data_IF_408408445601
#
_entry.id   IF_408408445601
#
_cell.length_a   1.000
_cell.length_b   1.000
_cell.length_c   1.000
_cell.angle_alpha   90.00
_cell.angle_beta   90.00
_cell.angle_gamma   90.00
#
_symmetry.space_group_name_H-M   'P 1'
#
loop_
_entity.id
_entity.type
_entity.pdbx_description
1 polymer ?
#
# COMPACT_ATOMS: atom_id res chain seq x y z
N UNK A 1 -9.24 -44.68 -6.24
CA UNK A 1 -9.86 -45.80 -6.90
C UNK A 1 -8.70 -46.34 -7.91
N UNK A 2 -8.37 -47.63 -8.13
CA UNK A 2 -7.37 -47.82 -9.08
C UNK A 2 -7.75 -48.24 -10.09
N UNK A 3 -7.31 -47.49 -11.38
CA UNK A 3 -8.49 -47.52 -12.50
C UNK A 3 -8.27 -49.19 -13.31
N UNK A 4 -10.08 -48.90 -13.96
CA UNK A 4 -10.63 -50.66 -14.45
C UNK A 4 -9.90 -51.05 -14.92
N UNK A 5 -9.48 -52.44 -14.65
CA UNK A 5 -8.87 -53.17 -15.99
C UNK A 5 -9.46 -53.12 -16.96
N UNK A 6 -8.79 -53.44 -18.22
CA UNK A 6 -8.74 -53.40 -19.57
C UNK A 6 -10.37 -53.99 -19.69
N UNK A 7 -9.76 -55.33 -19.36
CA UNK A 7 -11.08 -56.84 -19.56
C UNK A 7 -12.50 -55.72 -18.45
N UNK A 8 -12.84 -55.35 -18.05
CA UNK A 8 -13.60 -54.45 -17.23
C UNK A 8 -14.57 -53.51 -17.86
N UNK A 9 -13.37 -52.87 -18.25
CA UNK A 9 -13.45 -50.97 -18.91
C UNK A 9 -14.18 -51.81 -20.53
N UNK A 10 -14.01 -52.95 -21.31
CA UNK A 10 -14.46 -53.62 -22.08
C UNK A 10 -15.68 -53.97 -22.06
N UNK A 11 -15.97 -54.83 -20.76
CA UNK A 11 -17.39 -55.15 -20.50
C UNK A 11 -18.29 -54.24 -20.09
N UNK A 12 -17.64 -53.33 -19.54
CA UNK A 12 -18.72 -51.71 -19.30
C UNK A 12 -19.01 -51.32 -20.82
N UNK A 13 -18.14 -51.22 -21.45
CA UNK A 13 -18.52 -50.53 -22.92
C UNK A 13 -19.38 -51.54 -24.08
N UNK A 14 -19.32 -52.66 -23.77
CA UNK A 14 -20.32 -53.75 -24.06
C UNK A 14 -21.96 -53.56 -23.60
N UNK A 15 -21.85 -53.31 -22.31
CA UNK A 15 -23.26 -53.00 -21.49
C UNK A 15 -23.79 -51.68 -21.72
N UNK A 16 -23.18 -50.65 -21.83
CA UNK A 16 -23.35 -49.30 -22.42
C UNK A 16 -23.59 -49.38 -23.78
N UNK A 17 -22.87 -50.21 -25.02
CA UNK A 17 -23.70 -50.13 -26.02
C UNK A 17 -25.02 -51.08 -25.65
N UNK A 18 -25.34 -51.79 -25.32
CA UNK A 18 -26.84 -52.96 -24.79
C UNK A 18 -27.58 -51.51 -24.26
N UNK A 19 -27.04 -51.29 -23.27
CA UNK A 19 -28.79 -49.73 -22.96
C UNK A 19 -28.49 -49.04 -23.99
N UNK A 20 -27.80 -48.32 -24.78
CA UNK A 20 -27.96 -47.15 -25.81
C UNK A 20 -29.09 -47.98 -26.64
N UNK A 21 -28.90 -49.36 -27.06
CA UNK A 21 -29.47 -50.34 -28.03
C UNK A 21 -30.98 -50.44 -27.67
N UNK A 22 -30.84 -50.72 -26.14
CA UNK A 22 -32.35 -50.85 -25.59
C UNK A 22 -33.01 -49.12 -25.54
N UNK A 23 -32.24 -48.12 -25.21
CA UNK A 23 -32.79 -47.06 -25.28
C UNK A 23 -33.46 -46.68 -26.79
N UNK A 24 -32.66 -46.95 -27.59
CA UNK A 24 -32.88 -46.34 -28.99
C UNK A 24 -34.29 -47.18 -29.22
N UNK A 25 -34.50 -48.51 -28.85
CA UNK A 25 -35.85 -49.25 -28.82
C UNK A 25 -37.12 -49.16 -28.51
N UNK A 26 -36.78 -47.60 -27.57
CA UNK A 26 -38.21 -47.58 -26.90
C UNK A 26 -38.55 -45.81 -27.83
N UNK A 27 -39.91 -46.51 -28.15
CA UNK A 27 -40.59 -45.36 -29.27
C UNK A 27 -40.84 -44.13 -28.44
N UNK A 28 -41.09 -43.77 -26.94
CA UNK A 28 -41.12 -42.51 -26.18
C UNK A 28 -39.74 -41.58 -26.56
N UNK A 29 -38.33 -42.15 -26.80
CA UNK A 29 -37.58 -41.41 -27.01
C UNK A 29 -37.60 -40.27 -27.93
N UNK A 30 -37.49 -38.81 -27.90
CA UNK A 30 -37.66 -37.99 -28.47
C UNK A 30 -36.85 -37.90 -29.59
N UNK A 31 -37.84 -37.64 -30.55
CA UNK A 31 -36.15 -37.86 -32.74
C UNK A 31 -35.15 -36.99 -32.49
N UNK A 32 -35.35 -35.69 -31.50
CA UNK A 32 -33.86 -35.00 -31.35
C UNK A 32 -32.83 -35.68 -30.63
N UNK A 33 -33.04 -36.47 -29.50
CA UNK A 33 -32.51 -37.49 -28.67
C UNK A 33 -31.59 -38.49 -29.24
N UNK A 34 -32.78 -39.29 -30.69
CA UNK A 34 -31.61 -40.41 -31.00
C UNK A 34 -30.95 -40.32 -31.74
N UNK A 35 -30.37 -39.26 -32.73
CA UNK A 35 -29.45 -38.83 -33.28
C UNK A 35 -28.19 -39.18 -32.87
N UNK A 36 -27.66 -38.11 -31.47
CA UNK A 36 -27.19 -38.29 -30.73
C UNK A 36 -26.30 -39.38 -30.41
N UNK A 37 -27.15 -40.43 -29.85
CA UNK A 37 -27.50 -41.98 -29.36
C UNK A 37 -26.82 -42.97 -30.17
N UNK A 38 -27.14 -42.78 -31.58
CA UNK A 38 -27.37 -43.37 -32.79
C UNK A 38 -26.18 -43.56 -33.67
N UNK A 39 -25.08 -41.63 -33.50
CA UNK A 39 -23.85 -41.66 -33.50
C UNK A 39 -22.76 -41.82 -32.52
N UNK A 40 -23.18 -42.09 -31.01
CA UNK A 40 -22.49 -42.45 -29.59
C UNK A 40 -21.95 -43.95 -29.65
N UNK A 41 -23.33 -45.06 -30.45
CA UNK A 41 -23.06 -46.34 -30.95
C UNK A 41 -22.57 -46.77 -31.69
N UNK A 42 -22.35 -45.82 -33.19
CA UNK A 42 -21.21 -46.23 -34.20
C UNK A 42 -20.01 -45.99 -33.84
N UNK A 43 -19.57 -45.21 -33.08
CA UNK A 43 -18.51 -44.89 -32.62
C UNK A 43 -17.92 -45.96 -31.18
N UNK A 44 -18.79 -46.07 -30.69
CA UNK A 44 -18.47 -47.19 -29.71
C UNK A 44 -18.10 -48.53 -30.19
N UNK A 45 -18.79 -48.97 -31.24
CA UNK A 45 -18.54 -50.25 -32.04
C UNK A 45 -17.27 -50.31 -32.88
N UNK A 46 -17.18 -49.33 -33.52
CA UNK A 46 -15.82 -48.80 -34.02
C UNK A 46 -14.63 -48.96 -33.37
N UNK A 47 -14.56 -48.46 -32.14
CA UNK A 47 -13.61 -48.73 -30.97
C UNK A 47 -13.42 -50.08 -30.92
N UNK A 48 -14.28 -50.92 -30.52
CA UNK A 48 -14.26 -52.73 -29.82
C UNK A 48 -13.91 -53.46 -31.37
N UNK A 49 -13.72 -53.17 -32.60
CA UNK A 49 -13.76 -53.72 -33.24
C UNK A 49 -12.24 -53.92 -33.59
N UNK A 50 -11.17 -52.56 -33.34
CA UNK A 50 -9.95 -52.02 -33.82
C UNK A 50 -9.12 -52.26 -32.09
N UNK A 51 -8.32 -53.53 -31.92
CA UNK A 51 -7.62 -53.50 -30.61
C UNK A 51 -6.04 -52.71 -31.01
N UNK A 52 -5.79 -52.46 -31.97
CA UNK A 52 -4.21 -52.39 -31.92
C UNK A 52 -4.45 -50.45 -31.68
N UNK A 53 -5.43 -50.08 -32.28
CA UNK A 53 -5.64 -48.28 -32.12
C UNK A 53 -6.13 -48.02 -30.76
N UNK A 54 -6.38 -48.91 -29.99
CA UNK A 54 -6.52 -48.97 -28.58
C UNK A 54 -5.68 -47.89 -27.40
N UNK A 55 -4.26 -48.08 -27.74
CA UNK A 55 -3.40 -47.16 -27.22
C UNK A 55 -3.46 -46.23 -26.68
N UNK A 56 -3.30 -45.23 -28.82
CA UNK A 56 -3.44 -44.31 -28.53
C UNK A 56 -4.47 -43.54 -28.35
N UNK A 57 -5.69 -44.02 -28.84
CA UNK A 57 -7.18 -43.64 -28.33
C UNK A 57 -7.72 -43.80 -26.52
N UNK A 58 -6.29 -44.59 -25.88
CA UNK A 58 -6.67 -45.11 -24.67
C UNK A 58 -6.27 -43.65 -23.86
N UNK A 59 -5.32 -43.01 -24.66
CA UNK A 59 -4.51 -41.96 -24.07
C UNK A 59 -4.95 -40.83 -24.04
N UNK A 60 -5.68 -40.67 -25.07
CA UNK A 60 -7.18 -39.17 -25.34
C UNK A 60 -8.53 -39.60 -24.68
N UNK A 61 -8.88 -40.74 -24.51
CA UNK A 61 -9.72 -40.73 -23.53
C UNK A 61 -9.44 -40.50 -22.10
N UNK A 62 -8.46 -40.88 -21.47
CA UNK A 62 -8.19 -40.37 -20.06
C UNK A 62 -7.77 -39.17 -20.34
N UNK A 63 -8.00 -38.41 -21.35
CA UNK A 63 -8.09 -37.26 -21.21
C UNK A 63 -9.25 -36.33 -21.25
N UNK A 64 -10.13 -37.16 -22.23
CA UNK A 64 -11.31 -36.62 -22.78
C UNK A 64 -12.49 -37.11 -22.06
N UNK A 65 -12.99 -38.09 -21.48
CA UNK A 65 -13.77 -39.07 -20.29
C UNK A 65 -13.32 -38.71 -18.85
N UNK A 66 -12.05 -38.97 -18.58
CA UNK A 66 -11.27 -38.61 -17.33
C UNK A 66 -12.27 -37.85 -16.36
N UNK A 67 -12.75 -36.62 -16.64
CA UNK A 67 -13.37 -35.59 -16.20
C UNK A 67 -14.95 -35.87 -16.64
N UNK A 68 -15.78 -36.60 -17.26
CA UNK A 68 -17.09 -37.13 -17.40
C UNK A 68 -17.31 -37.46 -16.01
N UNK A 69 -17.23 -38.24 -15.09
CA UNK A 69 -17.35 -38.89 -13.74
C UNK A 69 -17.85 -37.49 -12.88
N UNK A 70 -17.09 -36.86 -12.81
CA UNK A 70 -16.84 -35.51 -11.92
C UNK A 70 -17.81 -34.32 -12.29
N UNK A 71 -18.22 -33.92 -13.88
CA UNK A 71 -19.18 -33.44 -14.73
C UNK A 71 -20.23 -33.95 -14.42
N UNK A 72 -20.76 -35.24 -14.55
CA UNK A 72 -22.04 -35.70 -14.29
C UNK A 72 -22.52 -35.99 -12.92
N UNK A 73 -21.77 -35.41 -11.52
CA UNK A 73 -21.53 -35.75 -10.15
C UNK A 73 -21.91 -34.31 -9.80
N UNK A 74 -21.07 -33.66 -10.27
CA UNK A 74 -21.56 -32.17 -10.42
C UNK A 74 -23.03 -31.82 -10.96
N UNK A 75 -23.40 -31.94 -12.30
CA UNK A 75 -24.58 -31.91 -13.01
C UNK A 75 -25.58 -32.65 -12.04
N UNK A 76 -25.84 -33.94 -11.49
CA UNK A 76 -26.38 -34.50 -10.74
C UNK A 76 -26.84 -33.48 -9.20
N UNK A 77 -25.87 -33.19 -8.84
CA UNK A 77 -25.41 -32.09 -7.68
C UNK A 77 -26.60 -30.83 -7.55
N UNK A 78 -26.50 -30.24 -9.33
CA UNK A 78 -26.81 -28.81 -9.55
C UNK A 78 -28.36 -29.46 -10.20
N UNK A 79 -28.83 -30.56 -10.52
CA UNK A 79 -29.90 -30.97 -10.71
C UNK A 79 -30.96 -30.90 -9.38
N UNK A 80 -30.20 -30.99 -8.93
CA UNK A 80 -31.13 -31.63 -7.06
C UNK A 80 -31.16 -30.55 -6.11
N UNK A 81 -30.07 -29.57 -6.29
CA UNK A 81 -30.03 -28.49 -5.89
C UNK A 81 -31.35 -27.87 -5.22
N UNK A 82 -31.40 -28.04 -3.85
CA UNK A 82 -33.18 -27.53 -3.54
C UNK A 82 -32.49 -25.92 -3.19
N UNK A 83 -33.64 -25.17 -3.05
CA UNK A 83 -33.25 -23.49 -2.79
C UNK A 83 -32.57 -23.60 -1.04
N UNK A 84 -31.21 -23.11 -0.84
CA UNK A 84 -30.65 -22.51 0.48
C UNK A 84 -30.83 -21.50 1.18
N UNK A 85 -31.40 -21.76 2.59
CA UNK A 85 -32.13 -20.97 3.34
C UNK A 85 -30.54 -20.49 4.20
N UNK A 86 -31.38 -19.06 4.90
CA UNK A 86 -29.97 -18.87 6.27
C UNK A 86 -29.74 -19.68 7.13
N UNK A 87 -30.73 -20.68 7.62
CA UNK A 87 -30.31 -21.27 8.88
C UNK A 87 -29.75 -23.19 8.30
N UNK A 88 -29.14 -22.84 7.10
CA UNK A 88 -28.36 -24.40 6.38
C UNK A 88 -27.14 -23.81 5.97
N UNK A 89 -26.87 -22.21 6.79
CA UNK A 89 -25.44 -22.14 7.01
C UNK A 89 -24.79 -22.50 8.41
N UNK A 90 -23.74 -22.98 7.91
CA UNK A 90 -22.78 -23.96 8.88
C UNK A 90 -22.90 -22.70 10.07
N UNK A 91 -22.49 -23.38 11.69
CA UNK A 91 -22.67 -22.48 12.50
C UNK A 91 -21.50 -21.31 12.55
N UNK A 92 -20.37 -22.15 12.48
CA UNK A 92 -19.05 -20.62 12.15
C UNK A 92 -19.69 -19.53 11.51
N UNK A 93 -20.27 -19.85 10.23
CA UNK A 93 -20.52 -18.29 9.11
C UNK A 93 -22.11 -17.97 9.81
N UNK A 94 -22.91 -18.32 10.61
CA UNK A 94 -23.92 -17.73 10.99
C UNK A 94 -23.45 -16.86 12.14
N UNK A 95 -22.88 -17.07 13.23
CA UNK A 95 -22.23 -16.36 14.13
C UNK A 95 -21.27 -15.28 14.22
N UNK A 96 -20.53 -15.20 12.88
CA UNK A 96 -20.19 -14.52 12.12
C UNK A 96 -21.01 -12.84 11.56
N UNK A 97 -21.89 -13.67 11.24
CA UNK A 97 -23.03 -12.35 10.62
C UNK A 97 -24.23 -12.15 11.54
N UNK A 98 -24.01 -12.75 12.70
CA UNK A 98 -25.45 -12.44 13.38
C UNK A 98 -24.67 -12.56 14.88
N UNK A 99 -25.16 -11.91 15.90
CA UNK A 99 -24.32 -11.79 16.92
C UNK A 99 -25.56 -12.07 17.88
N UNK A 100 -24.85 -13.53 19.53
CA UNK A 100 -26.01 -14.17 19.79
C UNK A 100 -27.37 -12.52 20.15
N UNK A 101 -26.92 -11.62 20.31
CA UNK A 101 -27.87 -10.52 20.64
C UNK A 101 -29.34 -10.43 19.50
N UNK A 102 -28.88 -10.76 18.37
CA UNK A 102 -29.63 -10.58 17.36
C UNK A 102 -28.44 -9.22 16.13
N UNK A 103 -27.77 -8.92 16.76
CA UNK A 103 -27.30 -7.93 16.09
C UNK A 103 -26.72 -8.32 14.47
N UNK A 104 -26.57 -8.03 13.34
CA UNK A 104 -25.98 -8.16 11.95
C UNK A 104 -24.98 -7.49 11.29
N UNK A 105 -24.04 -8.26 11.21
CA UNK A 105 -22.79 -7.70 10.41
C UNK A 105 -23.43 -7.28 9.27
N UNK A 106 -23.17 -6.03 8.76
CA UNK A 106 -23.05 -5.63 7.56
C UNK A 106 -21.93 -5.34 6.62
N UNK A 107 -21.54 -5.87 5.34
CA UNK A 107 -20.46 -5.46 4.99
C UNK A 107 -20.84 -4.70 3.82
N UNK A 108 -20.44 -3.37 3.68
CA UNK A 108 -20.58 -2.46 3.10
C UNK A 108 -18.93 -2.42 1.74
N UNK A 109 -19.11 -2.15 0.56
CA UNK A 109 -17.98 -2.73 -0.03
C UNK A 109 -18.23 -1.23 -1.27
N UNK A 110 -16.99 -0.53 -1.50
CA UNK A 110 -16.93 0.36 -1.76
C UNK A 110 -16.65 -0.05 -3.37
N UNK A 111 -17.57 0.90 -4.38
CA UNK A 111 -17.50 0.54 -5.72
C UNK A 111 -16.52 0.99 -6.47
N UNK A 112 -15.79 2.09 -6.03
CA UNK A 112 -14.29 2.81 -6.55
C UNK A 112 -13.20 2.01 -5.95
N UNK A 113 -12.25 2.29 -6.75
CA UNK A 113 -10.95 2.40 -5.67
C UNK A 113 -10.44 3.01 -4.86
N UNK A 114 -10.51 2.52 -3.55
CA UNK A 114 -10.40 3.61 -2.59
C UNK A 114 -8.54 3.35 -2.51
N UNK A 115 -7.98 3.43 -3.08
CA UNK A 115 -6.46 3.64 -3.30
C UNK A 115 -6.64 5.01 -3.36
N UNK A 116 -7.73 5.67 -4.22
CA UNK A 116 -7.94 7.01 -4.42
C UNK A 116 -7.96 7.59 -3.34
N UNK A 117 -7.49 8.83 -3.13
CA UNK A 117 -8.13 9.46 -1.31
C UNK A 117 -9.45 10.28 -1.45
N UNK A 118 -9.23 10.52 -2.69
CA UNK A 118 -10.71 11.29 -3.22
C UNK A 118 -12.01 10.22 -2.97
N UNK A 119 -11.53 9.05 -3.55
CA UNK A 119 -12.97 8.03 -3.66
C UNK A 119 -12.95 7.13 -2.24
N UNK A 120 -11.89 7.18 -2.03
CA UNK A 120 -12.01 7.10 -0.08
C UNK A 120 -12.57 7.67 0.77
N UNK A 121 -12.63 8.98 0.55
CA UNK A 121 -13.41 10.36 1.20
C UNK A 121 -14.68 10.33 0.93
N UNK A 122 -15.12 10.10 -0.30
CA UNK A 122 -16.71 10.20 -1.12
C UNK A 122 -17.28 8.81 -0.17
N UNK A 123 -17.29 7.64 -0.60
CA UNK A 123 -16.70 6.15 0.25
C UNK A 123 -17.31 6.41 1.60
N UNK A 124 -16.45 7.06 2.67
CA UNK A 124 -16.53 7.21 3.95
C UNK A 124 -17.77 8.16 4.40
N UNK A 125 -17.58 9.31 3.28
CA UNK A 125 -18.36 10.19 3.68
C UNK A 125 -20.02 9.89 3.59
N UNK A 126 -19.96 9.20 2.08
CA UNK A 126 -22.01 8.48 2.11
C UNK A 126 -21.97 7.25 3.03
N UNK A 127 -21.08 6.84 3.42
CA UNK A 127 -21.26 5.54 4.40
C UNK A 127 -22.05 6.18 5.64
N UNK A 128 -20.97 6.92 6.15
CA UNK A 128 -21.17 7.77 7.67
C UNK A 128 -22.52 8.79 7.28
N UNK A 129 -23.44 8.88 6.38
CA UNK A 129 -24.33 9.65 6.26
C UNK A 129 -25.35 8.58 6.95
N UNK A 130 -25.37 7.60 6.68
CA UNK A 130 -26.56 6.25 6.94
C UNK A 130 -26.26 6.08 8.25
N UNK A 131 -24.90 5.29 8.47
CA UNK A 131 -24.19 4.75 9.53
C UNK A 131 -23.18 5.15 10.20
N UNK A 132 -23.26 6.34 11.21
CA UNK A 132 -22.27 7.05 11.87
C UNK A 132 -21.30 6.22 12.51
N UNK A 133 -21.71 5.60 13.06
CA UNK A 133 -21.12 4.26 13.91
C UNK A 133 -20.43 3.37 13.09
N UNK A 134 -20.32 3.55 11.30
CA UNK A 134 -19.96 2.75 10.44
C UNK A 134 -18.23 2.23 11.02
N UNK A 135 -17.62 1.56 11.00
CA UNK A 135 -16.43 0.96 10.80
C UNK A 135 -15.96 -0.25 9.97
N UNK A 136 -14.65 -0.21 10.14
CA UNK A 136 -13.76 -1.22 9.05
C UNK A 136 -12.31 -0.93 9.19
N UNK A 137 -11.97 -1.89 8.21
CA UNK A 137 -10.12 -0.69 7.47
C UNK A 137 -10.26 0.43 7.35
N UNK A 138 -10.92 0.62 5.94
CA UNK A 138 -10.93 1.88 5.00
C UNK A 138 -11.27 3.16 6.43
N UNK A 139 -12.59 2.98 7.11
CA UNK A 139 -12.71 4.06 7.89
C UNK A 139 -11.77 4.38 9.32
N UNK A 140 -10.92 2.91 9.50
CA UNK A 140 -10.27 3.46 10.61
C UNK A 140 -8.84 3.59 10.34
N UNK A 141 -8.58 3.42 8.99
CA UNK A 141 -7.07 3.97 8.22
C UNK A 141 -7.24 5.29 7.59
N UNK A 142 -8.30 5.66 7.57
CA UNK A 142 -8.55 7.41 7.09
C UNK A 142 -8.59 8.11 8.56
N UNK A 143 -9.19 7.75 9.34
CA UNK A 143 -9.39 8.38 10.84
C UNK A 143 -8.10 8.66 10.99
N UNK A 144 -7.35 7.45 11.27
CA UNK A 144 -5.72 7.74 12.10
C UNK A 144 -4.95 8.54 11.03
N UNK A 145 -5.30 8.79 9.38
CA UNK A 145 -4.93 10.02 8.12
C UNK A 145 -5.06 11.07 8.92
N UNK A 146 -6.15 11.47 9.73
CA UNK A 146 -6.41 12.61 9.85
C UNK A 146 -5.51 13.09 11.53
N UNK A 147 -5.11 12.53 12.51
CA UNK A 147 -5.24 11.84 13.78
C UNK A 147 -3.61 12.61 13.30
N UNK A 148 -2.96 12.06 12.39
CA UNK A 148 -1.67 12.10 11.77
C UNK A 148 -1.23 12.91 11.54
N UNK A 149 -1.74 13.63 10.48
CA UNK A 149 -1.52 15.32 9.90
C UNK A 149 -2.03 16.03 11.41
N UNK A 150 -3.06 16.03 12.12
CA UNK A 150 -3.07 16.88 13.23
C UNK A 150 -2.05 17.03 14.50
N UNK A 151 -1.63 16.47 14.52
CA UNK A 151 -0.42 15.29 15.82
C UNK A 151 0.81 16.22 15.21
N UNK A 152 1.09 16.31 13.79
CA UNK A 152 2.25 16.62 12.78
C UNK A 152 2.35 18.09 12.88
N UNK A 153 1.27 18.83 12.58
CA UNK A 153 1.28 20.18 12.63
C UNK A 153 1.17 20.91 14.08
N UNK A 154 1.24 20.06 14.73
CA UNK A 154 1.01 20.66 16.38
C UNK A 154 2.30 20.41 16.94
N UNK A 155 2.93 19.34 16.46
CA UNK A 155 4.37 19.14 16.95
C UNK A 155 5.01 20.11 16.01
N UNK A 156 4.85 20.57 14.45
CA UNK A 156 5.45 21.73 13.98
C UNK A 156 5.69 23.01 14.78
N UNK A 157 4.51 23.28 15.32
CA UNK A 157 4.20 24.75 15.68
C UNK A 157 4.88 24.82 17.07
N UNK A 158 5.05 23.59 17.34
CA UNK A 158 4.85 23.25 19.19
C UNK A 158 6.95 23.51 19.24
N UNK A 159 7.19 22.88 18.13
CA UNK A 159 8.91 22.85 17.44
C UNK A 159 8.94 24.42 16.95
N UNK A 160 8.60 25.17 16.39
CA UNK A 160 8.72 26.27 16.13
C UNK A 160 8.93 27.18 17.41
N UNK A 161 7.63 27.09 17.74
CA UNK A 161 7.60 28.12 19.12
C UNK A 161 9.26 27.44 19.92
N UNK A 162 9.22 26.45 20.11
CA UNK A 162 10.24 26.39 21.39
C UNK A 162 11.57 26.23 21.12
N UNK A 163 11.84 26.51 19.42
CA UNK A 163 13.15 26.79 18.74
C UNK A 163 13.27 28.23 19.12
N UNK A 164 11.96 28.98 18.80
CA UNK A 164 12.02 30.41 18.99
C UNK A 164 12.61 30.74 20.10
N UNK A 165 11.80 30.00 21.14
CA UNK A 165 12.31 31.02 22.58
C UNK A 165 13.78 30.35 22.72
N UNK A 166 14.29 29.22 22.66
CA UNK A 166 15.67 28.67 23.00
C UNK A 166 16.31 29.76 22.40
N UNK A 167 15.92 30.19 21.07
CA UNK A 167 17.12 30.99 20.13
C UNK A 167 17.03 32.43 21.16
N UNK A 168 16.06 32.94 21.28
CA UNK A 168 15.81 34.33 21.65
C UNK A 168 16.48 34.50 23.56
N UNK A 169 16.72 33.02 24.09
CA UNK A 169 17.32 32.91 25.38
C UNK A 169 18.63 32.83 25.32
N UNK A 170 19.18 32.28 24.11
CA UNK A 170 20.57 31.77 23.85
C UNK A 170 21.09 32.83 22.90
N UNK A 171 20.33 33.71 22.35
CA UNK A 171 20.93 35.13 21.35
C UNK A 171 20.74 35.97 22.39
N UNK A 172 19.80 35.99 23.15
CA UNK A 172 19.28 37.20 23.48
C UNK A 172 19.16 38.42 22.78
N UNK A 173 18.48 38.35 21.26
CA UNK A 173 18.21 39.20 20.29
C UNK A 173 17.23 38.67 19.88
N UNK A 174 16.09 39.26 19.51
CA UNK A 174 15.15 39.05 18.92
C UNK A 174 15.42 39.02 17.13
N UNK A 175 16.00 39.97 16.83
CA UNK A 175 16.63 39.78 15.48
C UNK A 175 17.58 38.69 15.32
N UNK A 176 18.38 38.40 15.99
CA UNK A 176 19.57 37.58 15.70
C UNK A 176 18.42 35.96 15.80
N UNK A 177 17.54 36.12 16.86
CA UNK A 177 16.83 35.04 17.09
C UNK A 177 15.97 34.66 15.16
N UNK A 178 15.31 35.83 14.75
CA UNK A 178 15.00 36.27 13.45
C UNK A 178 15.65 35.69 12.40
N UNK A 179 16.78 36.33 12.20
CA UNK A 179 17.89 35.74 11.23
C UNK A 179 18.51 34.41 11.14
N UNK A 180 18.54 33.98 12.18
CA UNK A 180 18.46 32.50 12.38
C UNK A 180 17.31 31.06 11.93
N UNK A 181 16.21 31.73 12.00
CA UNK A 181 14.98 31.30 11.45
C UNK A 181 14.74 31.38 10.34
N UNK A 182 15.67 32.24 9.65
CA UNK A 182 14.96 32.45 8.10
C UNK A 182 15.64 31.49 6.85
N UNK A 183 16.85 31.29 7.23
CA UNK A 183 17.31 29.97 6.46
C UNK A 183 16.63 28.58 6.47
N UNK A 184 16.28 28.57 7.92
CA UNK A 184 15.69 27.12 8.47
C UNK A 184 14.61 26.90 7.98
N UNK A 185 13.58 27.91 8.00
CA UNK A 185 12.27 28.16 7.41
C UNK A 185 12.55 27.87 5.51
N UNK A 186 13.42 29.06 4.78
CA UNK A 186 14.03 28.33 3.37
C UNK A 186 14.61 27.50 3.47
N UNK A 187 15.10 26.56 4.03
CA UNK A 187 15.19 25.06 3.67
C UNK A 187 14.28 24.24 3.75
N UNK A 188 13.84 24.58 4.25
CA UNK A 188 11.72 23.64 4.51
C UNK A 188 10.82 24.10 3.46
N UNK A 189 10.90 24.78 3.09
CA UNK A 189 10.38 25.38 1.71
C UNK A 189 11.55 24.48 0.81
N UNK A 190 12.64 24.98 0.31
CA UNK A 190 13.65 24.37 -0.77
C UNK A 190 13.10 22.74 -0.46
N UNK A 191 12.96 22.02 0.71
CA UNK A 191 12.94 20.72 1.20
C UNK A 191 11.59 19.91 0.14
N UNK A 192 10.66 20.90 0.43
CA UNK A 192 8.94 20.38 -0.11
C UNK A 192 8.76 20.87 -1.47
N UNK A 193 9.75 21.84 -1.93
CA UNK A 193 9.49 22.41 -3.53
C UNK A 193 10.40 20.86 -4.20
N UNK A 194 11.56 20.60 -3.47
CA UNK A 194 12.46 19.10 -3.91
C UNK A 194 11.90 18.10 -4.25
N UNK A 195 10.91 17.85 -2.63
CA UNK A 195 10.26 16.47 -3.26
C UNK A 195 8.92 16.42 -3.97
N UNK A 196 8.07 17.87 -4.13
CA UNK A 196 7.58 17.95 -4.96
C UNK A 196 7.89 17.32 -6.78
N UNK A 197 9.28 18.14 -6.98
CA UNK A 197 9.90 18.39 -7.71
C UNK A 197 10.58 16.57 -8.53
N UNK A 198 10.84 15.99 -7.56
CA UNK A 198 11.30 14.22 -7.49
C UNK A 198 10.02 13.85 -7.43
N UNK A 199 8.88 13.71 -7.05
CA UNK A 199 7.85 13.33 -7.08
C UNK A 199 8.01 12.56 -5.85
N UNK A 200 8.54 12.61 -4.82
CA UNK A 200 8.58 11.64 -3.60
C UNK A 200 7.06 12.80 -2.41
N UNK A 201 6.52 11.46 -2.77
CA UNK A 201 4.97 11.22 -1.94
C UNK A 201 5.41 11.53 -0.31
N UNK A 202 4.48 12.68 0.36
CA UNK A 202 4.89 12.17 1.60
C UNK A 202 3.47 11.47 1.72
N UNK A 203 4.11 10.51 3.18
CA UNK A 203 3.28 9.51 3.60
C UNK A 203 3.19 9.67 4.88
N UNK A 204 2.88 8.70 6.14
CA UNK A 204 2.82 8.83 7.25
C UNK A 204 4.15 8.91 8.03
N UNK A 205 5.40 8.31 7.29
CA UNK A 205 6.40 8.03 8.32
C UNK A 205 6.77 9.52 7.58
N UNK A 206 7.27 10.07 6.18
CA UNK A 206 8.36 11.27 6.23
C UNK A 206 7.91 12.12 6.68
N UNK A 207 6.35 12.50 6.56
CA UNK A 207 6.19 13.95 7.24
C UNK A 207 6.75 14.20 8.45
N UNK A 208 7.08 13.50 9.21
CA UNK A 208 8.02 13.96 10.55
C UNK A 208 8.90 14.88 10.08
N UNK A 209 9.79 14.44 8.95
CA UNK A 209 10.65 15.47 8.60
C UNK A 209 10.77 16.65 8.90
N UNK A 210 9.60 17.49 8.65
CA UNK A 210 9.63 18.67 8.96
C UNK A 210 9.77 19.41 10.06
N UNK A 211 9.03 19.39 10.91
CA UNK A 211 9.70 19.80 12.75
C UNK A 211 11.33 19.04 12.72
N UNK A 212 11.40 17.72 12.36
CA UNK A 212 13.20 17.63 12.38
C UNK A 212 14.14 18.63 12.11
N UNK A 213 14.00 19.30 10.92
CA UNK A 213 14.84 20.02 10.38
C UNK A 213 15.18 21.09 11.22
N UNK A 214 14.23 21.72 11.77
CA UNK A 214 13.96 22.86 12.65
C UNK A 214 15.07 22.47 14.13
N UNK A 215 14.61 21.35 14.89
CA UNK A 215 15.65 21.07 15.16
C UNK A 215 17.10 20.85 15.15
N UNK A 216 17.27 20.06 13.72
CA UNK A 216 18.75 19.61 13.58
C UNK A 216 19.58 20.64 12.92
N UNK A 217 18.73 22.19 12.18
CA UNK A 217 19.87 23.22 11.63
C UNK A 217 19.87 24.37 12.61
N UNK A 218 19.04 23.84 14.21
CA UNK A 218 19.14 25.78 14.86
C UNK A 218 20.66 25.77 15.04
N UNK A 219 21.30 24.78 15.83
CA UNK A 219 22.86 24.34 16.24
C UNK A 219 23.51 25.64 15.30
N UNK A 220 23.03 24.93 14.42
CA UNK A 220 24.57 25.40 12.74
C UNK A 220 24.37 27.14 12.98
N UNK A 221 23.62 27.41 13.15
CA UNK A 221 22.72 28.92 12.70
C UNK A 221 22.95 29.85 14.70
N UNK A 222 23.03 28.91 15.40
CA UNK A 222 23.54 29.72 16.77
C UNK A 222 25.28 29.60 16.62
N UNK A 223 25.93 28.98 16.54
CA UNK A 223 27.66 28.81 16.36
C UNK A 223 27.82 29.71 15.31
N UNK A 224 27.41 30.17 14.17
CA UNK A 224 27.66 31.01 13.12
C UNK A 224 27.25 32.78 13.60
N UNK A 225 25.97 32.52 14.48
CA UNK A 225 25.90 34.29 15.06
C UNK A 225 27.13 34.07 16.08
N UNK A 226 27.05 33.23 17.02
CA UNK A 226 28.11 33.41 18.05
C UNK A 226 29.21 34.16 17.54
N UNK A 227 30.05 32.73 16.63
CA UNK A 227 31.12 33.28 16.29
C UNK A 227 31.06 34.76 15.55
N UNK A 228 30.02 34.97 14.44
CA UNK A 228 29.74 36.14 13.75
C UNK A 228 30.00 37.79 15.01
N UNK A 229 29.09 37.34 15.94
CA UNK A 229 29.33 38.58 17.19
C UNK A 229 30.47 38.47 18.02
N UNK A 230 31.56 37.29 18.02
CA UNK A 230 33.06 37.64 18.10
C UNK A 230 33.68 38.12 17.61
N UNK A 231 33.76 37.88 16.24
CA UNK A 231 34.81 38.53 15.12
C UNK A 231 34.24 39.83 15.18
N UNK A 232 33.00 40.28 14.57
CA UNK A 232 32.77 41.16 14.28
C UNK A 232 32.46 41.75 12.68
N UNK A 233 33.21 40.73 12.13
CA UNK A 233 33.56 41.52 10.59
C UNK A 233 33.04 39.64 9.74
N UNK A 234 32.88 40.20 8.58
CA UNK A 234 32.31 38.70 7.68
C UNK A 234 33.36 37.77 6.99
N UNK A 235 34.37 38.52 6.95
CA UNK A 235 35.75 37.75 6.53
C UNK A 235 36.05 36.82 7.81
N UNK A 236 36.01 37.36 8.96
CA UNK A 236 37.00 36.69 9.87
C UNK A 236 35.96 35.52 10.01
N UNK A 237 34.75 35.48 10.16
CA UNK A 237 33.88 34.56 10.72
C UNK A 237 34.56 33.56 9.43
N UNK A 238 34.12 33.93 7.96
CA UNK A 238 34.76 32.88 6.69
C UNK A 238 36.04 32.42 7.15
N UNK A 239 37.09 33.16 7.62
CA UNK A 239 38.31 32.02 7.43
C UNK A 239 38.37 31.65 9.17
N UNK A 240 37.62 31.90 10.04
CA UNK A 240 37.30 30.73 11.18
C UNK A 240 36.98 29.22 10.63
N UNK A 241 37.01 28.39 11.71
CA UNK A 241 36.71 26.93 11.91
C UNK A 241 35.70 27.07 12.09
N UNK A 242 34.86 27.98 12.51
CA UNK A 242 33.26 27.41 12.53
C UNK A 242 32.41 27.25 11.22
N UNK A 243 32.55 27.13 10.26
CA UNK A 243 31.71 27.73 8.92
C UNK A 243 32.18 26.28 8.69
N UNK A 244 33.59 25.56 8.66
CA UNK A 244 34.21 24.05 8.21
C UNK A 244 33.67 23.22 9.51
N UNK A 245 32.98 23.67 10.31
CA UNK A 245 32.68 22.67 11.60
C UNK A 245 31.72 22.37 11.20
N UNK A 246 30.86 23.44 10.85
CA UNK A 246 29.29 23.08 10.51
C UNK A 246 29.28 22.57 9.50
N UNK A 247 30.09 22.67 8.22
CA UNK A 247 29.77 21.65 7.22
C UNK A 247 30.33 20.36 7.15
N UNK A 248 31.12 20.18 8.54
CA UNK A 248 31.72 18.95 8.30
C UNK A 248 30.64 17.77 9.23
N UNK A 249 30.23 18.50 10.28
CA UNK A 249 29.04 18.25 10.90
C UNK A 249 27.80 17.72 10.04
N UNK A 250 27.58 18.48 9.04
CA UNK A 250 26.31 18.89 8.48
C UNK A 250 26.26 17.69 7.38
N UNK A 251 27.57 17.50 6.88
CA UNK A 251 27.57 16.15 5.81
C UNK A 251 28.14 14.49 6.94
N UNK A 252 28.48 14.74 8.14
CA UNK A 252 27.87 13.46 8.67
C UNK A 252 26.72 12.98 8.86
N UNK A 253 26.02 14.42 9.80
CA UNK A 253 24.94 14.18 9.62
C UNK A 253 23.73 13.33 8.47
N UNK A 254 24.39 14.59 7.49
CA UNK A 254 23.64 14.00 5.65
C UNK A 254 23.99 12.60 5.82
N UNK A 255 25.03 11.72 5.49
CA UNK A 255 26.09 10.52 5.49
C UNK A 255 24.83 9.55 6.14
N UNK A 256 24.61 10.04 7.57
CA UNK A 256 23.79 9.29 8.53
C UNK A 256 22.26 8.73 7.94
N UNK A 257 21.89 9.86 7.34
CA UNK A 257 20.87 9.66 6.42
C UNK A 257 20.21 9.54 5.29
N UNK A 258 21.41 9.32 4.47
CA UNK A 258 21.51 8.90 3.11
C UNK A 258 21.83 7.26 3.59
N UNK A 259 22.73 7.15 4.01
CA UNK A 259 22.66 5.74 4.29
C UNK A 259 21.20 4.89 5.33
N UNK A 260 20.55 5.94 5.38
CA UNK A 260 19.25 5.33 6.01
C UNK A 260 18.59 5.19 5.20
N UNK A 261 18.65 5.86 3.85
CA UNK A 261 17.81 5.72 2.81
C UNK A 261 17.81 4.69 1.85
N UNK A 262 19.06 3.68 2.25
CA UNK A 262 19.18 2.26 1.39
C UNK A 262 18.52 1.54 2.52
N UNK A 263 17.27 1.53 3.27
CA UNK A 263 16.79 0.81 4.07
C UNK A 263 15.65 -0.07 3.51
N UNK A 264 16.09 -1.38 3.51
CA UNK A 264 14.92 -2.54 2.83
C UNK A 264 13.19 -2.09 3.23
N UNK A 265 13.37 -0.95 4.01
CA UNK A 265 11.75 -0.72 4.66
C UNK A 265 11.49 0.99 4.09
N UNK A 266 10.18 0.76 3.31
CA UNK A 266 10.19 2.13 2.35
C UNK A 266 9.52 2.89 3.16
N UNK A 267 9.25 2.88 4.51
CA UNK A 267 8.63 4.30 5.32
C UNK A 267 10.37 5.02 5.70
N UNK A 268 11.28 3.82 6.19
CA UNK A 268 12.45 4.99 7.02
C UNK A 268 13.34 5.33 6.02
N UNK A 269 13.62 4.38 4.55
CA UNK A 269 13.97 4.67 3.51
C UNK A 269 13.54 5.99 3.21
N UNK A 270 12.22 6.57 2.87
CA UNK A 270 11.65 7.65 2.18
C UNK A 270 12.11 8.78 3.24
N UNK A 271 12.17 8.40 4.72
CA UNK A 271 13.01 9.60 5.69
C UNK A 271 13.85 9.61 5.51
N UNK A 272 14.96 8.68 5.40
CA UNK A 272 16.29 8.91 5.34
C UNK A 272 16.65 9.71 4.21
N UNK A 273 16.24 9.56 2.62
CA UNK A 273 16.34 9.90 1.94
C UNK A 273 15.72 11.44 1.86
N UNK A 274 14.15 11.87 2.30
CA UNK A 274 13.88 13.57 2.38
C UNK A 274 14.39 14.14 3.75
N UNK A 275 15.58 13.59 4.73
CA UNK A 275 16.71 14.52 5.69
C UNK A 275 17.59 14.74 5.23
N UNK A 276 17.68 13.74 4.20
CA UNK A 276 19.28 13.89 3.61
C UNK A 276 19.21 15.24 2.40
N UNK A 277 18.27 15.29 1.35
CA UNK A 277 17.90 16.25 0.91
C UNK A 277 17.49 17.25 2.04
N UNK A 278 16.99 17.79 2.95
CA UNK A 278 16.83 18.71 4.14
C UNK A 278 18.00 19.17 4.45
N UNK A 279 18.75 18.33 4.95
CA UNK A 279 20.10 18.44 5.23
C UNK A 279 20.96 19.23 4.41
N UNK A 280 20.91 18.68 2.88
CA UNK A 280 21.93 19.64 1.78
C UNK A 280 21.11 20.89 1.63
N UNK A 281 20.02 21.49 2.00
CA UNK A 281 19.36 22.68 1.70
C UNK A 281 19.99 23.49 2.81
N UNK A 282 19.70 22.88 4.29
CA UNK A 282 20.08 23.57 5.52
C UNK A 282 21.48 23.91 5.70
N UNK A 283 22.55 22.94 4.99
CA UNK A 283 23.83 23.61 4.94
C UNK A 283 23.79 24.74 4.00
N UNK A 284 23.28 24.28 2.79
CA UNK A 284 23.25 25.59 1.98
C UNK A 284 23.28 27.07 2.36
N UNK A 285 22.07 27.12 2.73
CA UNK A 285 20.86 28.25 3.17
C UNK A 285 21.72 29.00 4.71
N UNK A 286 22.36 27.67 5.60
CA UNK A 286 22.98 28.39 6.85
C UNK A 286 24.63 28.95 6.45
N UNK A 287 25.04 28.06 5.73
CA UNK A 287 26.47 28.89 5.20
C UNK A 287 26.40 30.02 4.38
N UNK A 288 25.54 29.92 3.44
CA UNK A 288 25.27 31.57 2.23
C UNK A 288 24.62 32.24 2.57
N UNK A 289 23.46 32.02 3.15
CA UNK A 289 22.67 32.90 3.01
C UNK A 289 22.73 33.84 4.89
N UNK A 290 23.29 32.78 6.13
CA UNK A 290 22.98 33.47 7.27
C UNK A 290 23.70 34.64 7.36
N UNK A 291 25.29 34.34 7.00
CA UNK A 291 26.25 35.72 6.91
C UNK A 291 26.15 36.58 6.42
N UNK A 292 25.44 36.99 4.98
CA UNK A 292 24.92 37.56 3.94
C UNK A 292 23.47 38.55 4.91
N UNK A 293 22.51 37.66 5.82
CA UNK A 293 21.84 38.31 6.18
C UNK A 293 22.90 39.09 7.64
N UNK A 294 23.96 38.60 8.40
CA UNK A 294 24.32 39.13 9.09
C UNK A 294 24.90 39.79 9.26
N UNK A 295 25.74 40.40 8.06
CA UNK A 295 26.45 41.56 7.20
C UNK A 295 25.69 42.20 6.56
N UNK A 296 24.90 42.10 6.31
CA UNK A 296 23.33 43.33 5.89
C UNK A 296 23.18 43.88 6.98
N UNK A 297 22.05 42.87 7.57
CA UNK A 297 21.22 44.03 9.05
C UNK A 297 22.23 44.07 10.54
N UNK A 298 23.52 42.50 10.17
CA UNK A 298 24.68 43.82 12.25
C UNK A 298 24.37 45.39 11.69
N UNK A 299 24.66 45.81 10.71
CA UNK A 299 24.79 47.49 10.69
C UNK A 299 23.98 48.07 11.42
N UNK A 300 22.65 47.81 11.60
CA UNK A 300 21.47 48.97 11.88
C UNK A 300 20.97 49.22 12.97
N UNK A 301 21.95 48.73 14.10
CA UNK A 301 21.93 48.89 15.42
C UNK A 301 22.77 49.66 15.97
N UNK A 302 24.04 50.13 14.84
CA UNK A 302 24.82 51.32 15.40
C UNK A 302 25.01 52.69 15.48
N UNK A 303 23.43 53.52 14.78
CA UNK A 303 23.34 54.29 14.49
C UNK A 303 22.22 55.07 15.80
#
# INVERSE_FOLDING_TARGET
>A
MPAPTSEAREQSARALLDAIEGALADPALAHDHQSPLTSLRRDLQRILDHPARASRLRAMESGATGSLPDLLAWLERALTATPFAFDDLPSNVRERLVAPEGQQHLVVLPAEDIADVTALNHFIEDVHSVAPNATGHPVAEWGVGGIVVDAFMQALLTALALIFLVLLLTLRSLRDAVLVLTPLLLAAVFTVATARLLNIPFNMANILVLPLIFGLGVDNGIHLVQRYRSEGRLDALMTSSTPRAVLLSSLTTAGTFAALSLSPHQGTASIGMLLAIAIGWLLLTTLVLLPVLLHRFARTSAA
#
